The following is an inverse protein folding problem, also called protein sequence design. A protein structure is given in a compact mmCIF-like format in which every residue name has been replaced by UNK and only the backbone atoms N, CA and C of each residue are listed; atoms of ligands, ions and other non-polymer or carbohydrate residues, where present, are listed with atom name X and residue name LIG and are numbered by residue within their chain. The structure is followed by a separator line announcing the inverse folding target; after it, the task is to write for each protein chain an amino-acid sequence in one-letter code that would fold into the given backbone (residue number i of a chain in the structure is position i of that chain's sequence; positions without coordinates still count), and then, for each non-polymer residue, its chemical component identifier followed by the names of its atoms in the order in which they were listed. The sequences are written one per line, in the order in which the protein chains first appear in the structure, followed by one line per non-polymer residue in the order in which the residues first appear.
data_IF_884721566032
#
_entry.id   IF_884721566032
#
_cell.length_a   1.000
_cell.length_b   1.000
_cell.length_c   1.000
_cell.angle_alpha   90.00
_cell.angle_beta   90.00
_cell.angle_gamma   90.00
#
_symmetry.space_group_name_H-M   'P 1'
#
loop_
_entity.id
_entity.type
_entity.pdbx_description
1 polymer ?
#
# COMPACT_ATOMS: atom_id res chain seq x y z
N UNK A 1 -2.29 17.21 -5.39
CA UNK A 1 -1.46 16.79 -4.31
C UNK A 1 -1.89 15.60 -4.25
N UNK A 2 -1.03 14.24 -3.54
CA UNK A 2 -1.26 13.27 -3.30
C UNK A 2 -2.17 12.90 -1.92
N UNK A 3 -3.24 12.05 -2.11
CA UNK A 3 -4.27 12.21 -1.46
C UNK A 3 -3.99 10.99 -0.14
N UNK A 4 -4.25 11.76 0.82
CA UNK A 4 -4.44 10.66 2.30
C UNK A 4 -4.23 9.41 1.90
N UNK A 5 -4.14 8.42 2.36
CA UNK A 5 -4.13 6.90 2.66
C UNK A 5 -5.85 6.67 2.80
N UNK A 6 -6.07 7.36 4.04
CA UNK A 6 -7.31 7.12 4.95
C UNK A 6 -8.39 7.82 4.70
N UNK A 7 -9.48 7.64 3.83
CA UNK A 7 -10.12 8.44 2.61
C UNK A 7 -11.47 8.28 3.38
N UNK A 8 -11.79 8.39 4.77
CA UNK A 8 -13.36 8.17 5.41
C UNK A 8 -12.72 7.91 6.81
N UNK A 9 -14.18 7.87 7.65
CA UNK A 9 -14.11 7.09 8.98
C UNK A 9 -14.61 5.90 9.26
N UNK A 10 -14.54 5.14 7.76
CA UNK A 10 -14.98 3.83 7.97
C UNK A 10 -13.62 2.89 7.84
N UNK A 11 -12.33 3.54 7.88
CA UNK A 11 -10.57 2.89 7.97
C UNK A 11 -10.30 2.64 9.36
N UNK A 12 -9.76 1.65 9.79
CA UNK A 12 -10.31 1.12 11.29
C UNK A 12 -8.15 1.90 11.94
N UNK A 13 -8.06 3.41 11.35
CA UNK A 13 -6.77 3.82 11.37
C UNK A 13 -6.96 4.79 13.15
N UNK A 14 -6.18 4.96 13.75
CA UNK A 14 -5.89 5.86 15.04
C UNK A 14 -6.16 7.45 14.71
N UNK A 15 -6.65 8.06 15.39
CA UNK A 15 -7.35 9.47 15.12
C UNK A 15 -5.99 10.50 14.76
N UNK A 16 -4.31 9.54 15.48
CA UNK A 16 -3.47 10.61 15.41
C UNK A 16 -2.45 9.89 13.98
N UNK A 17 -3.18 9.05 13.51
CA UNK A 17 -2.18 8.24 12.69
C UNK A 17 -1.93 9.30 11.33
N UNK A 18 -0.58 9.19 10.95
CA UNK A 18 -0.26 9.65 9.83
C UNK A 18 -1.18 9.63 8.28
N UNK A 19 -1.65 8.50 7.72
CA UNK A 19 -2.14 7.66 6.70
C UNK A 19 -4.05 8.83 6.94
N UNK A 20 -4.10 9.23 7.79
CA UNK A 20 -5.41 10.12 7.96
C UNK A 20 -5.04 11.75 7.08
N UNK A 21 -3.91 11.75 6.79
CA UNK A 21 -3.17 13.24 6.39
C UNK A 21 -2.30 13.17 5.04
N UNK A 22 -1.71 12.03 5.02
CA UNK A 22 -0.30 11.63 4.57
C UNK A 22 -0.59 10.65 3.49
N UNK A 23 -0.15 10.66 2.08
CA UNK A 23 -0.35 9.18 1.79
C UNK A 23 0.27 8.05 2.36
N UNK A 24 0.32 6.77 1.61
CA UNK A 24 0.79 5.67 1.96
C UNK A 24 2.35 5.81 1.46
N UNK A 25 3.41 5.51 2.42
CA UNK A 25 4.67 5.80 1.70
C UNK A 25 5.45 6.78 1.99
N UNK A 26 4.64 7.85 2.39
CA UNK A 26 4.72 9.44 3.01
C UNK A 26 5.28 9.48 4.17
N UNK A 27 5.25 7.88 5.05
CA UNK A 27 5.57 8.18 6.17
C UNK A 27 6.09 6.39 6.64
N UNK A 28 6.56 6.45 7.44
CA UNK A 28 7.81 5.04 7.80
C UNK A 28 6.47 4.39 8.71
N UNK A 29 6.58 3.38 8.65
CA UNK A 29 5.91 2.29 9.45
C UNK A 29 6.72 1.54 10.45
N UNK A 30 6.60 1.58 11.69
CA UNK A 30 7.33 0.75 12.92
C UNK A 30 6.50 -0.22 13.38
N UNK A 31 7.33 -1.18 14.43
CA UNK A 31 6.78 -2.48 14.73
C UNK A 31 5.87 -2.03 16.33
N UNK A 32 6.33 -1.01 17.10
CA UNK A 32 5.95 -0.70 17.90
C UNK A 32 6.49 0.40 18.46
N UNK A 33 5.91 1.22 19.31
CA UNK A 33 6.39 2.36 19.96
C UNK A 33 8.03 2.31 20.07
N UNK A 34 8.60 3.72 19.86
CA UNK A 34 9.88 3.24 21.01
C UNK A 34 10.51 4.66 21.34
N UNK A 35 11.88 4.90 21.34
CA UNK A 35 12.08 6.21 22.24
C UNK A 35 12.95 6.92 20.50
N UNK A 36 13.22 6.25 19.69
CA UNK A 36 13.51 6.34 18.18
C UNK A 36 12.55 7.47 17.60
N UNK A 37 11.07 7.23 17.58
CA UNK A 37 9.98 7.77 17.26
C UNK A 37 8.93 8.34 18.38
N UNK A 38 10.08 9.57 19.00
CA UNK A 38 8.68 10.10 19.97
C UNK A 38 7.59 10.32 19.69
N UNK A 39 6.88 10.60 20.48
CA UNK A 39 5.90 11.26 20.22
C UNK A 39 5.66 13.04 20.33
N UNK A 40 5.12 13.41 19.15
CA UNK A 40 4.54 14.96 19.23
C UNK A 40 3.23 15.39 19.62
N UNK A 41 3.14 16.11 20.91
CA UNK A 41 1.97 16.57 21.54
C UNK A 41 1.66 17.55 20.32
N UNK A 42 2.39 18.05 19.50
CA UNK A 42 1.34 19.78 18.76
C UNK A 42 0.69 19.40 17.52
N UNK A 43 0.61 17.94 16.95
CA UNK A 43 -0.28 17.09 16.07
C UNK A 43 -0.82 15.13 16.33
N UNK A 44 -0.53 14.76 17.39
CA UNK A 44 0.00 13.65 17.61
C UNK A 44 0.61 12.52 17.20
N UNK A 45 1.29 13.11 16.01
CA UNK A 45 2.31 11.87 15.56
C UNK A 45 3.70 11.37 16.12
N UNK A 46 4.14 10.70 15.62
CA UNK A 46 5.63 9.94 16.10
C UNK A 46 6.28 10.03 15.00
N UNK A 47 7.48 10.82 15.61
CA UNK A 47 8.44 11.45 14.25
C UNK A 47 9.83 10.59 14.09
N UNK A 48 10.77 10.08 13.49
CA UNK A 48 11.84 10.23 13.31
C UNK A 48 13.00 11.19 13.53
N UNK A 49 14.29 11.25 14.08
CA UNK A 49 14.87 12.28 14.44
C UNK A 49 15.15 13.36 13.09
N UNK A 50 14.94 13.15 11.95
CA UNK A 50 14.61 13.26 10.63
C UNK A 50 13.38 13.93 9.96
N UNK A 51 12.39 13.80 11.34
CA UNK A 51 11.09 14.85 11.17
C UNK A 51 10.12 13.61 10.13
N UNK A 52 10.32 13.00 10.08
CA UNK A 52 9.45 11.96 9.28
C UNK A 52 8.54 10.94 10.14
N UNK A 53 7.16 11.25 9.79
CA UNK A 53 6.06 10.97 10.69
C UNK A 53 6.01 9.51 10.84
N UNK A 54 5.48 8.70 11.72
CA UNK A 54 5.76 7.20 12.02
C UNK A 54 4.70 6.51 12.42
N UNK A 55 3.97 5.66 11.33
CA UNK A 55 3.05 4.83 12.00
C UNK A 55 3.62 3.48 12.85
N UNK A 56 3.15 3.25 14.09
CA UNK A 56 3.29 2.00 15.10
C UNK A 56 2.56 0.86 15.13
N UNK A 57 1.46 0.92 13.90
CA UNK A 57 0.35 -0.10 13.77
C UNK A 57 0.57 -0.55 12.33
N UNK A 58 1.54 -1.75 12.00
CA UNK A 58 1.68 -1.58 10.98
C UNK A 58 0.26 -2.44 10.14
N UNK A 59 -0.87 -3.49 11.06
CA UNK A 59 -1.96 -3.92 10.46
C UNK A 59 -3.16 -2.70 10.56
N UNK A 60 -2.90 -1.55 11.20
CA UNK A 60 -3.93 -0.77 10.80
C UNK A 60 -3.97 0.10 9.65
N UNK A 61 -2.55 0.10 9.29
CA UNK A 61 -2.39 0.79 7.31
C UNK A 61 -1.93 -0.48 6.60
N UNK A 62 -1.90 -1.51 6.55
CA UNK A 62 -2.04 -2.79 6.23
C UNK A 62 -0.92 -3.08 5.41
N UNK A 63 0.57 -2.89 5.85
CA UNK A 63 1.63 -3.19 5.17
C UNK A 63 2.67 -3.26 6.60
N UNK A 64 3.59 -4.00 5.92
CA UNK A 64 5.26 -4.25 7.05
C UNK A 64 5.54 -3.19 7.58
N UNK A 65 6.06 -3.45 8.69
CA UNK A 65 7.10 -2.34 8.99
C UNK A 65 8.40 -2.11 8.15
N UNK A 66 8.54 -1.16 7.82
CA UNK A 66 9.90 -0.91 7.01
C UNK A 66 9.68 0.76 7.12
N UNK A 67 11.11 1.60 6.48
CA UNK A 67 11.43 2.97 6.26
C UNK A 67 10.71 3.19 5.34
N UNK A 68 9.64 3.04 4.48
CA UNK A 68 9.44 3.73 3.46
C UNK A 68 9.32 4.98 2.91
N UNK A 69 9.31 5.99 3.87
CA UNK A 69 9.74 7.51 3.63
C UNK A 69 10.91 7.68 3.82
N UNK A 70 12.02 7.17 4.66
CA UNK A 70 13.60 7.63 4.94
C UNK A 70 13.96 7.07 4.30
N UNK A 71 14.34 5.73 3.45
CA UNK A 71 14.83 4.62 2.61
C UNK A 71 14.17 4.60 1.04
N UNK A 72 13.11 5.61 1.10
CA UNK A 72 12.46 4.74 -0.17
C UNK A 72 11.83 3.52 -0.53
N UNK A 73 11.96 2.68 1.08
CA UNK A 73 11.19 1.38 0.57
C UNK A 73 9.96 1.38 -0.49
N UNK A 74 10.13 1.01 -1.41
CA UNK A 74 8.42 0.34 -2.36
C UNK A 74 7.86 -0.18 -1.38
N UNK A 75 6.51 0.73 -1.58
CA UNK A 75 5.30 -0.28 -1.00
C UNK A 75 5.06 -1.53 -1.59
N UNK A 76 4.97 -1.60 -2.94
CA UNK A 76 4.72 -2.66 -3.16
C UNK A 76 6.14 -3.18 -4.67
N UNK A 77 6.46 -4.59 -4.73
CA UNK A 77 6.92 -4.73 -5.95
C UNK A 77 6.61 -4.11 -6.62
N UNK A 78 7.47 -4.19 -7.70
CA UNK A 78 6.53 -3.51 -9.10
C UNK A 78 6.12 -5.01 -10.18
N UNK A 79 5.26 -3.96 -10.96
CA UNK A 79 4.40 -5.26 -11.64
C UNK A 79 5.24 -5.65 -12.75
N UNK A 80 5.26 -7.12 -12.89
CA UNK A 80 5.82 -7.73 -13.51
C UNK A 80 5.10 -8.65 -14.45
N UNK A 81 4.55 -7.92 -15.24
CA UNK A 81 3.44 -8.89 -15.96
C UNK A 81 4.07 -9.97 -17.21
N UNK A 82 3.35 -10.93 -17.13
CA UNK A 82 3.73 -11.62 -18.06
C UNK A 82 3.63 -11.71 -19.58
N UNK A 83 4.99 -12.59 -19.86
CA UNK A 83 4.44 -12.07 -21.78
C UNK A 83 3.29 -12.59 -22.35
N UNK A 84 3.11 -14.05 -21.99
CA UNK A 84 2.02 -14.82 -22.27
C UNK A 84 0.72 -14.60 -21.40
N UNK A 85 -0.49 -13.94 -22.37
CA UNK A 85 -1.29 -13.75 -22.06
C UNK A 85 -1.98 -15.39 -20.89
N UNK A 86 -1.24 -16.57 -21.29
CA UNK A 86 -2.00 -17.55 -20.48
C UNK A 86 -1.55 -17.96 -19.07
N UNK A 87 -0.05 -16.92 -18.73
CA UNK A 87 0.39 -16.96 -17.64
C UNK A 87 -0.39 -16.01 -16.50
N UNK A 88 -1.08 -14.90 -16.96
CA UNK A 88 -1.62 -13.81 -16.59
C UNK A 88 -2.70 -13.99 -15.79
N UNK A 89 -3.46 -15.10 -15.75
CA UNK A 89 -4.63 -15.57 -14.51
C UNK A 89 -3.88 -16.11 -13.39
N UNK A 90 -2.81 -16.98 -13.63
CA UNK A 90 -1.97 -17.35 -12.43
C UNK A 90 -0.78 -15.94 -11.83
N UNK A 91 -0.62 -15.32 -12.37
CA UNK A 91 0.27 -14.24 -11.48
C UNK A 91 -0.94 -12.86 -11.02
N UNK A 92 -1.84 -12.89 -11.99
CA UNK A 92 -3.01 -11.97 -11.21
C UNK A 92 -3.46 -12.78 -9.71
N UNK A 93 -3.65 -13.90 -9.33
CA UNK A 93 -4.27 -14.50 -8.56
C UNK A 93 -2.89 -14.66 -7.28
N UNK A 94 -1.68 -14.79 -7.82
CA UNK A 94 -0.52 -14.81 -6.45
C UNK A 94 -0.12 -13.04 -5.95
N UNK A 95 -0.43 -12.25 -6.99
CA UNK A 95 0.18 -11.02 -7.02
C UNK A 95 -1.52 -10.38 -5.74
N UNK A 96 -2.54 -10.96 -6.11
CA UNK A 96 -3.44 -10.25 -5.48
C UNK A 96 -3.69 -11.25 -3.88
N UNK A 97 -2.91 -12.13 -3.75
CA UNK A 97 -3.39 -13.02 -2.62
C UNK A 97 -2.00 -12.46 -1.78
N UNK A 98 -0.57 -12.22 -2.62
CA UNK A 98 0.85 -11.60 -1.75
C UNK A 98 1.02 -10.80 -1.16
N UNK A 99 -0.27 -9.54 -1.44
CA UNK A 99 -0.25 -8.24 -1.77
C UNK A 99 -0.55 -7.52 -0.46
N UNK A 100 -0.02 -6.86 0.03
CA UNK A 100 0.06 -6.02 1.53
C UNK A 100 -1.65 -5.67 1.50
N UNK A 101 -2.75 -5.31 2.54
CA UNK A 101 -3.99 -4.88 2.36
C UNK A 101 -3.68 -3.32 2.30
N UNK A 102 -3.08 -3.31 2.59
CA UNK A 102 -2.53 -1.65 2.50
C UNK A 102 -2.29 -1.07 0.75
N UNK A 103 -1.86 -1.89 0.12
CA UNK A 103 -1.48 -1.55 -1.27
C UNK A 103 -2.56 -2.27 -2.37
N UNK A 104 -3.73 -2.77 -2.26
CA UNK A 104 -4.54 -4.04 -2.69
C UNK A 104 -4.69 -3.13 -3.88
N UNK A 105 -5.78 -2.19 -3.33
CA UNK A 105 -6.58 -1.12 -4.60
C UNK A 105 -5.66 -0.28 -5.13
N UNK A 106 -4.25 0.41 -5.00
CA UNK A 106 -2.96 1.25 -6.05
C UNK A 106 -2.74 0.03 -6.84
N UNK A 107 -2.70 -1.46 -6.33
CA UNK A 107 -2.04 -2.46 -6.96
C UNK A 107 -3.34 -2.74 -8.57
N UNK A 108 -4.33 -2.89 -8.17
CA UNK A 108 -5.30 -3.15 -9.23
C UNK A 108 -5.23 -2.28 -9.81
N UNK A 109 -5.08 -0.79 -9.49
CA UNK A 109 -5.34 -0.12 -10.85
C UNK A 109 -4.54 0.18 -11.25
N UNK A 110 -2.81 -0.23 -11.04
CA UNK A 110 -1.79 -0.22 -11.57
C UNK A 110 -2.13 -1.74 -12.77
N UNK A 111 -2.33 -2.86 -11.95
CA UNK A 111 -2.26 -3.97 -12.98
C UNK A 111 -3.39 -4.15 -14.13
N UNK A 112 -4.27 -2.80 -13.65
CA UNK A 112 -5.49 -2.83 -14.81
C UNK A 112 -4.97 -2.01 -15.96
N UNK A 113 -3.97 -0.83 -15.49
CA UNK A 113 -3.78 -0.09 -16.51
C UNK A 113 -2.79 -0.87 -17.07
N UNK A 114 -1.73 -1.40 -16.66
CA UNK A 114 -0.72 -2.05 -17.30
C UNK A 114 -0.97 -3.50 -18.44
N UNK A 115 -2.45 -4.15 -18.17
CA UNK A 115 -2.64 -4.87 -18.51
C UNK A 115 -3.71 -4.43 -20.01
N UNK A 116 -4.34 -3.69 -19.52
CA UNK A 116 -4.88 -2.81 -20.78
C UNK A 116 -4.03 -2.55 -21.92
N UNK A 117 -2.79 -2.26 -21.62
CA UNK A 117 -2.31 -1.59 -22.63
C UNK A 117 -1.31 -2.76 -23.49
N UNK A 118 -0.69 -4.01 -22.17
CA UNK A 118 0.17 -5.35 -23.28
C UNK A 118 -0.77 -6.04 -23.65
N UNK A 119 -1.98 -6.12 -23.28
CA UNK A 119 -2.79 -7.29 -23.85
C UNK A 119 -4.61 -6.63 -24.53
N UNK A 120 -4.81 -5.77 -25.28
CA UNK A 120 -5.62 -5.19 -25.38
C UNK A 120 -6.79 -6.12 -25.57
N UNK A 121 -6.94 -7.09 -26.24
CA UNK A 121 -7.53 -8.36 -26.72
C UNK A 121 -8.96 -8.98 -24.40
N UNK A 122 -8.09 -8.88 -23.77
CA UNK A 122 -8.49 -9.16 -22.60
C UNK A 122 -9.36 -7.85 -22.14
N UNK A 123 -10.34 -9.29 -21.35
CA UNK A 123 -11.55 -8.70 -20.26
C UNK A 123 -10.62 -8.31 -19.35
N UNK A 124 -10.12 -7.46 -18.59
CA UNK A 124 -9.34 -6.72 -17.66
C UNK A 124 -10.14 -7.69 -15.89
N UNK A 125 -11.23 -6.74 -16.06
CA UNK A 125 -11.91 -6.73 -15.18
C UNK A 125 -12.47 -8.41 -14.69
N UNK A 126 -13.15 -9.16 -15.80
CA UNK A 126 -13.32 -10.66 -15.77
C UNK A 126 -11.88 -11.09 -15.24
N UNK A 127 -10.72 -11.32 -15.92
CA UNK A 127 -9.66 -11.33 -15.04
C UNK A 127 -9.43 -11.15 -13.60
N UNK A 128 -9.40 -10.32 -13.52
CA UNK A 128 -9.26 -9.92 -12.04
C UNK A 128 -10.48 -10.28 -10.94
N UNK A 129 -11.50 -10.14 -11.36
CA UNK A 129 -12.75 -10.64 -10.70
C UNK A 129 -12.18 -12.66 -10.75
N UNK A 130 -11.87 -13.11 -11.71
CA UNK A 130 -11.54 -14.69 -10.84
C UNK A 130 -10.35 -14.89 -10.01
N UNK A 131 -9.49 -13.91 -10.47
CA UNK A 131 -8.02 -14.00 -9.54
C UNK A 131 -8.77 -13.48 -7.99
N UNK A 132 -9.47 -12.73 -7.61
CA UNK A 132 -10.55 -13.19 -6.17
C UNK A 132 -11.22 -13.65 -6.00
N UNK A 133 -11.78 -14.28 -6.57
CA UNK A 133 -12.89 -15.60 -6.32
C UNK A 133 -12.28 -17.00 -6.16
N UNK A 134 -11.03 -16.94 -6.48
CA UNK A 134 -10.25 -18.31 -6.32
C UNK A 134 -9.64 -18.61 -4.58
#
# INVERSE_FOLDING_TARGET
MAEAFVRGEEHRACGICPSRRLPLGEFDVAERPSREFPFSSEDGHRYTAEGVPVCVHPEKVGVPAARYKSDRVPLMGELDLPADEAELEMYLRDMVHGAAPGVLESLIEQASREIAQRFPGVDTTAMLRRAFMA
#
